data_IF_149098275732
#
_entry.id   IF_149098275732
#
_cell.length_a   1.000
_cell.length_b   1.000
_cell.length_c   1.000
_cell.angle_alpha   90.00
_cell.angle_beta   90.00
_cell.angle_gamma   90.00
#
_symmetry.space_group_name_H-M   'P 1'
#
loop_
_entity.id
_entity.type
_entity.pdbx_description
1 polymer ?
#
# COMPACT_ATOMS: atom_id res chain seq x y z
N UNK A 1 -1.42 -26.01 7.34
CA UNK A 1 -2.00 -25.00 6.10
C UNK A 1 -0.53 -24.03 5.88
N UNK A 2 0.26 -23.37 6.16
CA UNK A 2 1.54 -23.18 5.70
C UNK A 2 2.74 -23.69 4.79
N UNK A 3 2.38 -25.19 5.47
CA UNK A 3 3.19 -26.17 4.11
C UNK A 3 2.56 -26.46 3.37
N UNK A 4 1.05 -26.69 3.20
CA UNK A 4 0.19 -26.53 2.10
C UNK A 4 0.64 -25.58 0.70
N UNK A 5 0.88 -24.11 1.80
CA UNK A 5 0.95 -22.97 0.64
C UNK A 5 2.47 -22.94 -0.14
N UNK A 6 3.21 -24.03 0.75
CA UNK A 6 5.06 -23.60 0.76
C UNK A 6 5.00 -24.82 -0.47
N UNK A 7 4.21 -26.20 -0.19
CA UNK A 7 4.40 -27.19 -1.14
C UNK A 7 3.25 -26.98 -2.82
N UNK A 8 3.07 -25.68 -2.97
CA UNK A 8 1.95 -25.28 -3.87
C UNK A 8 3.19 -25.60 -5.11
N UNK A 9 2.44 -25.54 -6.49
CA UNK A 9 2.74 -26.21 -7.71
C UNK A 9 3.46 -24.05 -8.17
N UNK A 10 2.95 -23.50 -7.46
CA UNK A 10 3.14 -21.97 -7.91
C UNK A 10 4.42 -21.61 -6.59
N UNK A 11 4.51 -22.24 -5.50
CA UNK A 11 5.87 -21.88 -4.86
C UNK A 11 6.86 -22.82 -5.76
N UNK A 12 6.94 -24.06 -6.11
CA UNK A 12 7.69 -24.93 -6.83
C UNK A 12 7.88 -23.71 -8.02
N UNK A 13 7.40 -23.44 -9.20
CA UNK A 13 7.74 -22.58 -10.15
C UNK A 13 8.20 -21.20 -9.68
N UNK A 14 7.52 -20.56 -8.70
CA UNK A 14 8.40 -19.55 -7.74
C UNK A 14 9.97 -19.83 -7.90
N UNK A 15 10.32 -20.68 -7.00
CA UNK A 15 11.66 -21.30 -6.47
C UNK A 15 12.54 -21.75 -7.45
N UNK A 16 11.75 -22.68 -8.98
CA UNK A 16 12.31 -23.06 -9.70
C UNK A 16 13.02 -22.05 -10.85
N UNK A 17 12.86 -20.45 -10.53
CA UNK A 17 13.04 -20.03 -12.16
C UNK A 17 13.17 -18.32 -11.58
N UNK A 18 14.21 -17.80 -11.29
CA UNK A 18 15.01 -16.99 -11.04
C UNK A 18 14.39 -15.81 -12.21
N UNK A 19 14.04 -15.84 -13.20
CA UNK A 19 13.36 -14.81 -14.04
C UNK A 19 12.06 -14.58 -14.23
N UNK A 20 11.16 -15.67 -13.60
CA UNK A 20 9.68 -15.48 -13.06
C UNK A 20 9.62 -14.82 -11.12
N UNK A 21 11.03 -15.35 -10.45
CA UNK A 21 10.71 -14.91 -9.21
C UNK A 21 10.94 -12.56 -9.28
N UNK A 22 12.10 -12.69 -10.59
CA UNK A 22 12.62 -11.37 -10.39
C UNK A 22 10.93 -10.45 -10.92
N UNK A 23 10.57 -11.46 -12.31
CA UNK A 23 9.35 -10.52 -13.08
C UNK A 23 8.66 -10.50 -11.69
N UNK A 24 8.08 -10.98 -11.27
CA UNK A 24 6.88 -11.17 -9.83
C UNK A 24 7.47 -9.88 -8.18
N UNK A 25 8.55 -10.01 -8.68
CA UNK A 25 9.16 -9.08 -7.77
C UNK A 25 9.22 -7.52 -8.02
N UNK A 26 9.45 -7.51 -9.20
CA UNK A 26 9.91 -6.12 -10.01
C UNK A 26 7.96 -5.74 -10.07
N UNK A 27 6.87 -6.19 -10.88
CA UNK A 27 5.55 -5.95 -10.38
C UNK A 27 5.44 -5.81 -8.74
N UNK A 28 5.77 -6.16 -7.96
CA UNK A 28 5.17 -5.71 -6.39
C UNK A 28 6.02 -4.48 -6.41
N UNK A 29 7.15 -4.06 -6.44
CA UNK A 29 8.16 -2.56 -6.31
C UNK A 29 7.18 -1.81 -7.40
N UNK A 30 6.36 -1.73 -8.49
CA UNK A 30 5.75 -1.31 -9.29
C UNK A 30 4.52 -1.21 -8.90
N UNK A 31 3.49 -2.31 -7.91
CA UNK A 31 2.68 -1.91 -7.41
C UNK A 31 2.47 -0.69 -5.91
N UNK A 32 3.79 -1.01 -5.68
CA UNK A 32 4.14 -0.29 -4.59
C UNK A 32 4.42 1.65 -4.78
N UNK A 33 5.34 1.49 -5.48
CA UNK A 33 5.29 2.56 -6.35
C UNK A 33 4.12 3.52 -6.84
N UNK A 34 3.30 3.06 -7.69
CA UNK A 34 1.82 3.38 -8.10
C UNK A 34 0.98 4.09 -6.68
N UNK A 35 1.38 3.18 -5.45
CA UNK A 35 0.46 2.92 -4.25
C UNK A 35 1.12 4.01 -3.55
N UNK A 36 2.19 4.49 -3.19
CA UNK A 36 3.13 5.37 -2.96
C UNK A 36 2.67 6.70 -3.55
N UNK A 37 3.15 6.39 -4.66
CA UNK A 37 3.18 7.78 -5.65
C UNK A 37 1.96 8.37 -5.72
N UNK A 38 0.86 7.67 -5.49
CA UNK A 38 -0.43 8.40 -5.72
C UNK A 38 -0.67 8.93 -4.36
N UNK A 39 -0.85 8.42 -3.52
CA UNK A 39 -1.10 8.64 -2.07
C UNK A 39 -0.32 10.06 -1.50
N UNK A 40 0.69 9.92 -1.35
CA UNK A 40 1.80 10.69 -0.70
C UNK A 40 1.61 12.41 -1.55
N UNK A 41 1.34 12.65 -2.75
CA UNK A 41 1.03 13.62 -3.38
C UNK A 41 -0.70 14.41 -3.03
N UNK A 42 -1.45 13.72 -2.98
CA UNK A 42 -2.63 13.55 -2.44
C UNK A 42 -3.11 13.91 -0.99
N UNK A 43 -2.45 13.19 -0.09
CA UNK A 43 -2.25 13.37 1.22
C UNK A 43 -1.70 14.68 1.68
N UNK A 44 -0.13 15.01 0.85
CA UNK A 44 0.26 16.10 1.06
C UNK A 44 -0.67 17.67 0.81
N UNK A 45 -1.16 16.85 -0.44
CA UNK A 45 -2.49 17.73 -1.44
C UNK A 45 -3.50 18.10 0.12
N UNK A 46 -4.14 17.03 0.57
CA UNK A 46 -5.27 17.56 1.78
C UNK A 46 -4.71 17.88 2.89
N UNK A 47 -3.15 18.06 3.42
CA UNK A 47 -2.90 18.78 4.70
C UNK A 47 -2.61 20.30 4.15
N UNK A 48 -2.51 20.46 3.19
CA UNK A 48 -2.22 21.73 2.20
C UNK A 48 -1.37 22.03 1.45
N UNK A 49 -0.10 21.18 1.05
CA UNK A 49 0.42 21.79 0.10
C UNK A 49 -0.10 21.55 -1.11
N UNK A 50 0.31 22.61 -2.09
CA UNK A 50 0.05 23.06 -3.27
C UNK A 50 -1.73 23.30 -3.62
N UNK A 51 -1.87 24.41 -2.73
CA UNK A 51 -3.00 24.82 -2.37
C UNK A 51 -3.82 25.17 -3.96
N UNK A 52 -2.99 25.57 -4.88
CA UNK A 52 -3.45 25.68 -6.34
C UNK A 52 -4.28 24.54 -7.10
N UNK A 53 -3.93 23.90 -6.47
CA UNK A 53 -4.26 21.95 -7.18
C UNK A 53 -5.48 22.03 -6.69
N UNK A 54 -6.73 21.79 -7.75
CA UNK A 54 -7.44 21.52 -7.57
C UNK A 54 -7.82 20.03 -6.98
N UNK A 55 -8.48 19.32 -6.12
CA UNK A 55 -8.79 17.97 -5.64
C UNK A 55 -9.87 17.76 -5.88
N UNK A 56 -10.45 17.96 -6.50
CA UNK A 56 -11.68 17.44 -7.22
C UNK A 56 -11.45 16.53 -8.81
N UNK A 57 -9.94 17.40 -9.05
CA UNK A 57 -9.54 16.78 -10.54
C UNK A 57 -8.63 15.63 -10.17
N UNK A 58 -7.79 15.74 -9.24
CA UNK A 58 -6.74 14.62 -8.86
C UNK A 58 -7.07 13.51 -7.86
N UNK A 59 -7.86 13.65 -6.87
CA UNK A 59 -8.55 13.09 -6.09
C UNK A 59 -8.82 11.99 -6.77
N UNK A 60 -9.63 11.62 -7.60
CA UNK A 60 -10.52 10.53 -8.11
C UNK A 60 -9.06 9.85 -8.71
N UNK A 61 -8.22 10.58 -9.84
CA UNK A 61 -7.41 9.87 -10.24
C UNK A 61 -6.41 9.08 -9.72
N UNK A 62 -5.70 10.13 -8.57
CA UNK A 62 -4.93 9.50 -7.93
C UNK A 62 -5.36 8.28 -6.47
N UNK A 63 -6.63 8.50 -6.42
CA UNK A 63 -7.02 7.21 -5.31
C UNK A 63 -7.60 5.82 -6.49
N UNK A 64 -7.67 6.41 -8.02
CA UNK A 64 -7.67 5.41 -8.60
C UNK A 64 -5.87 4.32 -9.01
N UNK A 65 -5.11 5.15 -9.27
CA UNK A 65 -3.63 4.62 -9.09
C UNK A 65 -3.76 4.00 -7.97
N UNK A 66 -3.95 4.35 -6.97
CA UNK A 66 -3.89 3.97 -5.46
C UNK A 66 -4.31 2.59 -5.41
N UNK A 67 -5.94 2.18 -5.35
CA UNK A 67 -6.13 1.26 -5.84
C UNK A 67 -5.66 -0.02 -6.82
N UNK A 68 -5.49 0.33 -7.67
CA UNK A 68 -4.45 -0.42 -8.68
C UNK A 68 -3.07 -0.88 -8.18
N UNK A 69 -2.59 0.00 -7.26
CA UNK A 69 -0.85 -0.19 -7.10
C UNK A 69 -1.24 -1.38 -5.80
N UNK A 70 -2.18 -1.23 -5.02
CA UNK A 70 -2.56 -1.77 -3.75
C UNK A 70 -3.06 -3.53 -4.40
N UNK A 71 -3.95 -3.38 -5.05
CA UNK A 71 -4.14 -4.59 -5.77
C UNK A 71 -3.01 -5.20 -6.49
N UNK A 72 -2.26 -4.87 -7.39
CA UNK A 72 -1.00 -4.95 -7.82
C UNK A 72 0.06 -5.91 -6.73
N UNK A 73 0.17 -5.14 -5.90
CA UNK A 73 1.04 -5.19 -5.07
C UNK A 73 0.84 -6.42 -4.26
N UNK A 74 -0.80 -6.39 -3.50
CA UNK A 74 -1.49 -7.39 -2.90
C UNK A 74 -0.99 -8.72 -4.00
N UNK A 75 -1.50 -8.82 -4.51
CA UNK A 75 -1.44 -9.86 -5.49
C UNK A 75 -0.09 -10.36 -5.90
N UNK A 76 0.81 -9.67 -6.02
CA UNK A 76 2.12 -9.89 -5.92
C UNK A 76 3.12 -10.39 -4.87
N UNK A 77 2.67 -9.81 -3.55
CA UNK A 77 3.18 -10.37 -2.75
C UNK A 77 2.55 -11.61 -2.07
N UNK A 78 1.55 -11.45 -2.28
CA UNK A 78 0.81 -12.89 -1.81
C UNK A 78 1.33 -14.58 -2.86
N UNK A 79 1.82 -13.96 -3.57
CA UNK A 79 2.76 -15.14 -4.77
C UNK A 79 4.12 -14.90 -4.42
N UNK A 80 4.62 -14.06 -3.61
CA UNK A 80 5.95 -14.03 -3.80
C UNK A 80 6.03 -14.56 -1.57
N UNK A 81 4.85 -14.43 -0.92
CA UNK A 81 4.91 -14.84 0.21
C UNK A 81 4.77 -16.79 0.40
N UNK A 82 4.17 -17.68 -0.90
CA UNK A 82 4.23 -18.66 -0.90
C UNK A 82 5.48 -18.97 -1.34
N UNK A 83 6.57 -18.62 -1.81
CA UNK A 83 8.11 -18.96 -2.06
C UNK A 83 8.60 -19.59 -0.69
N UNK A 84 8.28 -18.67 0.21
CA UNK A 84 9.00 -19.19 2.06
C UNK A 84 8.02 -18.55 3.14
N UNK A 85 6.53 -19.40 3.26
CA UNK A 85 5.94 -18.54 3.94
C UNK A 85 6.09 -17.98 5.36
N UNK A 86 6.64 -19.68 5.86
CA UNK A 86 7.48 -20.07 7.37
C UNK A 86 8.11 -18.97 8.11
N UNK A 87 9.24 -18.27 6.87
CA UNK A 87 10.19 -17.94 7.36
C UNK A 87 9.60 -16.24 7.14
N UNK A 88 8.76 -15.98 6.24
CA UNK A 88 7.90 -14.42 6.32
C UNK A 88 7.31 -14.29 7.95
N UNK A 89 6.16 -15.26 8.25
CA UNK A 89 5.92 -15.28 9.15
C UNK A 89 6.65 -15.20 10.46
N UNK A 90 7.41 -15.65 10.62
CA UNK A 90 8.38 -15.94 11.90
C UNK A 90 8.71 -14.50 11.60
N UNK A 91 9.22 -13.75 10.57
CA UNK A 91 9.68 -12.40 10.54
C UNK A 91 9.19 -11.01 11.75
N UNK A 92 9.56 -10.22 11.83
CA UNK A 92 8.79 -9.74 12.82
C UNK A 92 8.74 -8.61 12.09
N UNK A 93 9.18 -8.05 10.73
CA UNK A 93 9.25 -6.83 10.40
C UNK A 93 8.04 -6.89 9.19
N UNK A 94 7.80 -8.49 8.85
CA UNK A 94 6.60 -8.56 8.16
C UNK A 94 5.74 -8.88 8.85
N UNK A 95 5.37 -9.37 10.44
CA UNK A 95 4.20 -9.16 10.86
C UNK A 95 3.74 -7.83 11.34
N UNK A 96 4.59 -6.97 11.66
CA UNK A 96 5.08 -5.09 11.88
C UNK A 96 4.33 -4.52 9.96
N UNK A 97 4.25 -4.86 9.44
CA UNK A 97 4.10 -4.83 7.64
C UNK A 97 2.67 -5.09 7.88
N UNK A 98 2.08 -6.20 7.77
CA UNK A 98 0.38 -6.62 8.37
C UNK A 98 -0.23 -5.63 8.59
N UNK A 99 0.24 -5.44 9.62
CA UNK A 99 -0.42 -4.39 10.95
C UNK A 99 -0.54 -3.27 10.84
N UNK A 100 0.43 -2.17 9.87
CA UNK A 100 0.64 -1.42 9.19
C UNK A 100 -0.36 -1.14 7.85
N UNK A 101 -0.62 -2.59 7.48
CA UNK A 101 -1.31 -2.47 6.08
C UNK A 101 -2.68 -1.89 6.84
N UNK A 102 -2.92 -3.16 7.53
CA UNK A 102 -4.39 -2.91 8.07
C UNK A 102 -4.74 -1.70 8.77
N UNK A 103 -4.13 -1.03 9.54
CA UNK A 103 -3.84 0.43 9.87
C UNK A 103 -4.14 1.24 8.76
N UNK A 104 -3.42 1.20 8.00
CA UNK A 104 -3.69 2.17 6.88
C UNK A 104 -4.97 2.28 5.82
N UNK A 105 -5.23 0.98 5.54
CA UNK A 105 -6.74 0.26 4.92
C UNK A 105 -8.00 0.70 5.79
N UNK A 106 -7.75 1.08 7.07
CA UNK A 106 -8.83 1.20 8.22
C UNK A 106 -8.76 2.88 7.97
N UNK A 107 -7.81 3.64 8.59
CA UNK A 107 -7.39 5.12 7.78
C UNK A 107 -8.21 5.31 6.17
N UNK A 108 -7.77 4.63 5.08
CA UNK A 108 -8.35 4.86 3.99
C UNK A 108 -9.78 4.65 3.72
N UNK A 109 -10.61 3.62 4.93
CA UNK A 109 -11.97 3.20 4.62
C UNK A 109 -12.42 4.77 5.27
N UNK A 110 -11.93 4.83 6.60
CA UNK A 110 -12.56 6.13 7.40
C UNK A 110 -12.86 7.38 6.51
N UNK A 111 -11.53 7.74 5.98
CA UNK A 111 -11.48 9.03 4.92
C UNK A 111 -12.82 8.76 4.31
N UNK A 112 -12.41 8.03 3.22
CA UNK A 112 -13.43 7.58 1.73
C UNK A 112 -14.81 7.38 2.73
N UNK A 113 -15.34 7.16 3.65
CA UNK A 113 -16.40 7.04 4.15
C UNK A 113 -16.76 8.26 4.83
N UNK A 114 -16.09 9.21 4.83
CA UNK A 114 -16.54 10.25 5.89
C UNK A 114 -16.90 11.72 4.73
N UNK A 115 -18.00 12.38 5.89
CA UNK A 115 -18.69 13.27 4.98
C UNK A 115 -17.44 14.04 4.40
N UNK A 116 -16.34 14.75 5.32
CA UNK A 116 -15.50 15.41 5.08
C UNK A 116 -14.59 15.40 3.45
N UNK A 117 -14.62 13.82 3.33
CA UNK A 117 -14.42 13.50 2.06
C UNK A 117 -15.08 14.04 0.92
N UNK A 118 -16.56 13.95 1.09
CA UNK A 118 -17.30 14.00 -0.48
C UNK A 118 -17.67 15.51 -0.20
N UNK A 119 -17.44 16.49 0.48
CA UNK A 119 -17.02 17.92 0.39
C UNK A 119 -16.20 18.08 -0.02
N UNK A 120 -14.68 17.59 -0.21
CA UNK A 120 -13.72 17.78 -0.86
C UNK A 120 -13.75 17.91 -2.12
N UNK A 121 -13.89 16.45 -2.55
CA UNK A 121 -14.75 15.92 -4.07
C UNK A 121 -15.69 17.40 -4.43
N UNK A 122 -16.75 17.85 -3.74
CA UNK A 122 -17.52 19.07 -4.34
C UNK A 122 -16.46 20.29 -4.38
N UNK A 123 -15.43 20.40 -3.73
CA UNK A 123 -14.44 21.49 -4.12
C UNK A 123 -14.45 22.26 -2.65
N UNK A 124 -14.74 22.16 -1.31
CA UNK A 124 -14.55 22.54 -0.15
C UNK A 124 -13.21 22.15 0.35
N UNK A 125 -12.49 23.14 0.83
CA UNK A 125 -11.36 23.08 1.52
C UNK A 125 -11.40 21.90 2.46
N UNK A 126 -10.53 21.33 2.64
CA UNK A 126 -10.13 20.32 4.02
C UNK A 126 -10.09 20.16 4.99
N UNK A 127 -10.94 20.08 6.00
CA UNK A 127 -11.13 19.99 7.65
C UNK A 127 -9.81 19.70 8.12
N UNK A 128 -9.64 20.23 9.48
CA UNK A 128 -8.53 19.62 10.40
C UNK A 128 -8.37 18.49 10.45
N UNK A 129 -9.45 17.74 10.62
CA UNK A 129 -9.57 16.14 10.76
C UNK A 129 -9.30 15.27 9.45
N UNK A 130 -9.50 16.07 8.36
CA UNK A 130 -9.07 15.17 7.18
C UNK A 130 -7.69 15.56 6.84
N UNK A 131 -7.07 16.98 7.56
CA UNK A 131 -5.60 17.13 6.84
C UNK A 131 -4.82 15.81 7.97
N UNK A 132 -5.56 16.26 9.37
CA UNK A 132 -4.59 15.30 10.33
C UNK A 132 -4.50 13.70 10.16
N UNK A 133 -5.88 13.10 9.55
CA UNK A 133 -6.18 11.41 8.82
C UNK A 133 -5.14 11.57 7.38
N UNK A 134 -4.96 12.59 6.55
CA UNK A 134 -3.66 12.90 5.29
C UNK A 134 -2.32 12.13 6.00
N UNK A 135 -1.82 13.45 6.73
CA UNK A 135 -0.51 13.13 7.39
C UNK A 135 -0.40 11.71 8.09
N UNK A 136 -1.37 11.04 9.30
CA UNK A 136 -1.49 9.66 9.28
C UNK A 136 -1.50 8.78 8.41
N UNK A 137 -2.42 8.64 7.07
CA UNK A 137 -1.97 7.77 6.18
C UNK A 137 -0.83 7.80 5.82
N UNK A 138 -0.12 9.06 4.93
CA UNK A 138 1.63 9.38 4.48
C UNK A 138 2.44 8.44 5.39
N UNK A 139 2.24 8.90 6.69
CA UNK A 139 3.30 7.92 7.77
C UNK A 139 2.89 6.67 8.06
N UNK A 140 1.58 5.74 8.02
CA UNK A 140 1.64 4.78 7.67
C UNK A 140 2.41 3.86 6.22
N UNK A 141 1.72 4.86 5.38
CA UNK A 141 2.29 3.77 4.15
C UNK A 141 4.11 3.99 3.96
N UNK A 142 4.76 5.24 4.32
CA UNK A 142 5.82 5.16 4.53
C UNK A 142 6.51 4.24 5.35
N UNK A 143 5.65 4.21 6.62
CA UNK A 143 6.44 3.15 7.41
C UNK A 143 6.33 1.43 7.34
N UNK A 144 4.99 1.41 6.53
CA UNK A 144 4.74 -0.25 5.86
C UNK A 144 6.06 -0.10 4.47
N UNK A 145 6.36 0.89 3.81
CA UNK A 145 7.75 0.40 3.02
C UNK A 145 8.97 0.50 3.41
N UNK A 146 9.30 1.15 4.66
CA UNK A 146 9.92 0.55 5.66
C UNK A 146 10.32 -0.46 6.36
N UNK A 147 9.18 -1.22 7.05
CA UNK A 147 9.03 -2.58 7.02
C UNK A 147 9.44 -3.47 6.00
N UNK A 148 8.37 -3.01 4.81
CA UNK A 148 9.23 -4.06 3.81
C UNK A 148 10.63 -4.38 3.77
N UNK A 149 11.53 -3.40 3.40
CA UNK A 149 12.79 -2.85 3.12
C UNK A 149 13.56 -3.91 4.91
N UNK A 150 13.10 -3.88 5.77
CA UNK A 150 13.77 -4.69 7.04
C UNK A 150 13.46 -6.12 6.89
N UNK A 151 12.41 -6.55 6.40
CA UNK A 151 12.55 -8.01 6.18
C UNK A 151 13.50 -8.53 5.48
N UNK A 152 14.61 -7.94 4.92
CA UNK A 152 15.77 -8.76 4.61
C UNK A 152 17.13 -8.36 5.48
N UNK A 153 16.87 -7.59 6.78
CA UNK A 153 17.77 -7.53 7.37
C UNK A 153 17.82 -8.19 8.86
N UNK A 154 16.06 -8.50 9.46
CA UNK A 154 15.65 -9.35 10.55
C UNK A 154 15.50 -10.42 10.66
#
# INVERSE_FOLDING_TARGET
MIDALADSALAAALRGSATLYLLVNASHILGIALLVGAILPLDLRLAGAFPRTPLPAIAPLLRGTAIAGLALATATGAILFTANPAEYLGNPAFRLKLLLLAAALLNATIVTRSPAWSRVLSGDPPSLGLRVMALLSAALWLSMVLAGRWIGFL
#
